data_IF_442591108760
#
_entry.id   IF_442591108760
#
_cell.length_a   1.000
_cell.length_b   1.000
_cell.length_c   1.000
_cell.angle_alpha   90.00
_cell.angle_beta   90.00
_cell.angle_gamma   90.00
#
_symmetry.space_group_name_H-M   'P 1'
#
loop_
_entity.id
_entity.type
_entity.pdbx_description
1 polymer ?
#
# COMPACT_ATOMS: atom_id res chain seq x y z
N UNK A 1 -7.72 10.61 9.18
CA UNK A 1 -6.94 11.77 10.53
C UNK A 1 -5.43 12.31 9.66
N UNK A 2 -5.09 13.16 9.93
CA UNK A 2 -3.98 13.72 10.14
C UNK A 2 -2.73 13.36 10.75
N UNK A 3 -1.64 13.11 10.36
CA UNK A 3 -1.14 12.74 11.79
C UNK A 3 0.02 13.49 11.96
N UNK A 4 0.68 14.22 13.07
CA UNK A 4 1.38 15.11 13.32
C UNK A 4 2.55 14.70 13.34
N UNK A 5 3.31 16.19 13.07
CA UNK A 5 4.48 16.28 12.08
C UNK A 5 5.07 15.26 13.38
N UNK A 6 5.55 15.16 14.75
CA UNK A 6 5.78 14.77 15.45
C UNK A 6 5.41 13.59 15.68
N UNK A 7 4.40 12.47 15.17
CA UNK A 7 4.12 11.18 15.02
C UNK A 7 4.80 11.12 14.30
N UNK A 8 4.96 11.41 12.74
CA UNK A 8 5.53 10.95 11.99
C UNK A 8 6.55 10.75 11.71
N UNK A 9 7.76 11.63 12.38
CA UNK A 9 9.03 11.79 12.79
C UNK A 9 9.26 10.43 13.61
N UNK A 10 8.20 9.85 14.51
CA UNK A 10 8.63 9.19 15.73
C UNK A 10 8.45 7.79 14.65
N UNK A 11 7.63 7.64 13.99
CA UNK A 11 7.23 6.76 13.10
C UNK A 11 8.70 6.54 12.04
N UNK A 12 9.16 7.51 11.29
CA UNK A 12 10.10 7.70 10.48
C UNK A 12 11.71 6.98 11.36
N UNK A 13 11.71 7.55 12.45
CA UNK A 13 12.86 7.02 13.51
C UNK A 13 12.94 5.80 13.96
N UNK A 14 11.06 4.98 14.00
CA UNK A 14 11.45 3.94 14.15
C UNK A 14 11.34 2.81 13.19
N UNK A 15 11.43 2.84 11.93
CA UNK A 15 11.64 2.46 10.49
C UNK A 15 12.84 2.57 10.09
N UNK A 16 13.46 3.35 10.45
CA UNK A 16 14.73 3.25 10.36
C UNK A 16 15.66 2.31 11.13
N UNK A 17 15.10 1.99 12.28
CA UNK A 17 16.48 1.54 13.49
C UNK A 17 15.45 -0.13 13.51
N UNK A 18 14.26 -0.53 12.91
CA UNK A 18 13.31 -1.52 13.37
C UNK A 18 13.03 -1.79 11.75
N UNK A 19 13.58 -3.04 11.36
CA UNK A 19 13.52 -3.88 10.13
C UNK A 19 12.02 -4.68 10.00
N UNK A 20 11.87 -5.00 11.38
CA UNK A 20 10.51 -5.97 11.78
C UNK A 20 9.49 -4.93 11.89
N UNK A 21 9.56 -3.65 12.46
CA UNK A 21 8.33 -3.10 12.06
C UNK A 21 8.35 -2.38 10.65
N UNK A 22 9.56 -1.79 10.11
CA UNK A 22 9.43 -1.42 8.82
C UNK A 22 8.48 -2.17 7.81
N UNK A 23 8.71 -4.10 7.74
CA UNK A 23 8.31 -4.96 7.33
C UNK A 23 7.05 -4.93 7.28
N UNK A 24 6.42 -4.76 8.82
CA UNK A 24 5.25 -4.70 9.21
C UNK A 24 4.82 -3.65 8.99
N UNK A 25 4.81 -2.69 8.57
CA UNK A 25 4.71 -1.36 8.08
C UNK A 25 3.80 -1.75 6.66
N UNK A 26 5.50 -2.03 5.73
CA UNK A 26 4.78 -2.17 4.42
C UNK A 26 4.04 -3.32 3.95
N UNK A 27 4.20 -4.41 4.87
CA UNK A 27 2.50 -5.13 5.06
C UNK A 27 1.25 -4.96 5.27
N UNK A 28 1.14 -4.12 6.52
CA UNK A 28 -0.49 -3.51 7.24
C UNK A 28 -0.81 -2.51 5.63
N UNK A 29 0.42 -1.63 4.80
CA UNK A 29 -0.29 -0.90 3.15
C UNK A 29 -0.86 -1.51 2.44
N UNK A 30 -0.07 -3.34 2.26
CA UNK A 30 -0.75 -3.47 1.22
C UNK A 30 -1.82 -4.49 1.78
N UNK A 31 -2.29 -4.79 3.02
CA UNK A 31 -3.34 -5.28 3.45
C UNK A 31 -4.69 -4.68 3.07
N UNK A 32 -4.08 -3.23 3.25
CA UNK A 32 -5.12 -2.34 3.48
C UNK A 32 -5.90 -2.06 1.68
N UNK A 33 -4.75 -2.10 0.99
CA UNK A 33 -5.22 -2.17 -0.83
C UNK A 33 -6.50 -3.42 -0.76
N UNK A 34 -6.15 -4.46 -0.40
CA UNK A 34 -6.12 -5.98 -0.46
C UNK A 34 -8.30 -6.19 0.32
N UNK A 35 -8.12 -5.28 1.43
CA UNK A 35 -9.39 -5.09 1.74
C UNK A 35 -10.39 -3.98 1.36
N UNK A 36 -9.42 -3.15 0.24
CA UNK A 36 -10.56 -2.58 -0.65
C UNK A 36 -10.04 -0.72 0.38
N UNK A 37 -9.37 -0.39 1.20
CA UNK A 37 -8.95 0.91 1.93
C UNK A 37 -7.94 1.31 1.15
N UNK A 38 -8.57 1.44 0.11
CA UNK A 38 -6.96 2.32 -1.11
C UNK A 38 -6.68 3.58 -0.46
N UNK A 39 -7.39 4.42 0.31
CA UNK A 39 -6.99 5.93 0.98
C UNK A 39 -6.21 5.59 2.08
N UNK A 40 -6.04 4.78 2.88
CA UNK A 40 -5.24 4.37 3.64
C UNK A 40 -3.71 3.74 3.58
N UNK A 41 -4.35 2.85 2.48
CA UNK A 41 -2.98 2.05 2.04
C UNK A 41 -1.94 3.19 1.14
N UNK A 42 -3.13 4.07 0.67
CA UNK A 42 -1.92 5.11 -0.23
C UNK A 42 -1.43 6.17 0.94
N UNK A 43 -1.78 6.16 2.00
CA UNK A 43 -0.96 6.74 2.97
C UNK A 43 -0.06 6.05 3.99
N UNK A 44 -0.34 4.76 4.60
CA UNK A 44 0.83 4.29 5.02
C UNK A 44 1.96 3.76 3.61
N UNK A 45 1.51 3.73 2.54
CA UNK A 45 2.68 3.41 1.30
C UNK A 45 3.40 4.90 1.22
N UNK A 46 3.02 5.61 1.28
CA UNK A 46 3.66 7.44 0.74
C UNK A 46 4.73 7.35 2.35
N UNK A 47 4.29 7.51 3.74
CA UNK A 47 4.71 7.65 4.65
C UNK A 47 6.28 6.18 4.71
N UNK A 48 5.39 4.82 4.34
CA UNK A 48 7.12 4.28 4.14
C UNK A 48 7.83 4.33 3.25
N UNK A 49 7.57 5.02 2.33
CA UNK A 49 8.46 5.28 1.03
C UNK A 49 9.56 6.98 1.69
N UNK A 50 8.31 7.59 2.09
CA UNK A 50 9.71 8.60 2.81
C UNK A 50 10.32 8.57 3.53
N UNK A 51 9.82 7.43 4.61
CA UNK A 51 10.67 6.86 5.49
C UNK A 51 12.03 5.98 5.28
N UNK A 52 11.85 5.27 4.52
CA UNK A 52 13.19 4.50 4.02
C UNK A 52 13.76 5.53 2.62
N UNK A 53 13.36 4.67 1.71
CA UNK A 53 14.32 5.21 0.52
C UNK A 53 14.00 6.13 -0.64
N UNK A 54 13.15 7.18 0.03
CA UNK A 54 12.37 8.45 -1.22
C UNK A 54 11.88 8.09 -1.86
N UNK A 55 11.20 9.19 -2.41
CA UNK A 55 10.57 9.43 -3.83
C UNK A 55 11.65 9.39 -4.89
N UNK A 56 13.03 9.93 -4.63
CA UNK A 56 13.66 9.80 -5.48
C UNK A 56 13.84 8.77 -6.11
N UNK A 57 14.44 7.98 -4.93
CA UNK A 57 15.16 6.14 -5.13
C UNK A 57 14.03 5.67 -6.39
N UNK A 58 13.08 6.00 -5.81
CA UNK A 58 11.67 5.04 -6.56
C UNK A 58 11.42 5.60 -8.00
N UNK A 59 11.79 6.80 -7.93
CA UNK A 59 11.76 7.53 -9.24
C UNK A 59 12.89 6.90 -10.04
N UNK A 60 13.94 6.69 -9.72
CA UNK A 60 14.81 5.89 -10.69
C UNK A 60 14.58 4.48 -10.76
N UNK A 61 14.11 3.89 -9.96
CA UNK A 61 13.81 2.19 -9.88
C UNK A 61 12.55 2.28 -10.81
N UNK A 62 12.13 2.98 -10.85
CA UNK A 62 10.54 2.97 -11.52
C UNK A 62 10.42 3.43 -13.13
N UNK A 63 11.19 4.50 -13.38
CA UNK A 63 11.14 5.36 -14.50
C UNK A 63 10.20 6.53 -14.36
N UNK A 64 9.97 6.88 -13.25
CA UNK A 64 8.80 7.75 -13.27
C UNK A 64 9.25 8.52 -12.54
N UNK A 65 8.63 9.91 -12.78
CA UNK A 65 8.92 11.46 -12.07
C UNK A 65 8.27 11.12 -10.62
N UNK A 66 9.08 11.67 -9.61
CA UNK A 66 9.16 11.80 -8.23
C UNK A 66 7.72 12.64 -7.93
N UNK A 67 7.51 13.64 -9.00
CA UNK A 67 6.33 13.95 -8.71
C UNK A 67 5.10 13.15 -9.29
N UNK A 68 5.36 12.72 -10.17
CA UNK A 68 4.10 11.82 -10.52
C UNK A 68 3.84 10.69 -9.40
N UNK A 69 4.64 10.06 -9.19
CA UNK A 69 4.87 9.10 -7.85
C UNK A 69 3.85 9.89 -6.24
N UNK A 70 4.78 10.87 -6.05
CA UNK A 70 3.95 11.38 -5.20
C UNK A 70 2.55 11.83 -5.53
N UNK A 71 2.19 11.89 -6.42
CA UNK A 71 0.56 12.58 -6.71
C UNK A 71 -0.52 11.41 -6.83
N UNK A 72 0.36 10.49 -7.04
CA UNK A 72 -0.13 9.00 -7.36
C UNK A 72 -0.80 8.13 -6.24
N UNK A 73 -0.06 8.78 -5.34
CA UNK A 73 -0.32 8.10 -3.90
C UNK A 73 -0.54 9.29 -2.85
N UNK A 74 -1.19 10.21 -3.35
CA UNK A 74 -1.85 11.32 -2.71
C UNK A 74 -3.21 11.11 -2.91
N UNK A 75 -3.85 12.33 -1.73
CA UNK A 75 -5.27 11.91 -1.41
C UNK A 75 -6.08 12.47 -2.61
N UNK A 76 -5.89 12.92 -3.90
CA UNK A 76 -6.27 12.95 -4.60
C UNK A 76 -6.09 12.02 -5.71
N UNK A 77 -5.19 11.21 -5.54
CA UNK A 77 -4.36 9.81 -6.82
C UNK A 77 -5.39 8.95 -6.81
N UNK A 78 -5.32 8.22 -8.31
CA UNK A 78 -5.52 7.18 -8.36
C UNK A 78 -4.52 6.29 -9.14
N UNK A 79 -4.21 5.40 -8.48
CA UNK A 79 -2.98 4.70 -8.95
C UNK A 79 -3.35 3.79 -10.11
N UNK A 80 -2.70 3.64 -11.32
CA UNK A 80 -3.84 2.60 -11.63
C UNK A 80 -2.97 0.69 -11.19
N UNK A 81 -3.55 0.03 -11.44
CA UNK A 81 -3.06 -1.03 -10.18
C UNK A 81 -1.60 -1.85 -11.27
N UNK A 82 -1.45 -1.47 -12.08
CA UNK A 82 -0.13 -1.87 -13.10
C UNK A 82 1.03 -0.83 -11.88
N UNK A 83 0.82 0.37 -12.13
CA UNK A 83 2.19 1.27 -11.63
C UNK A 83 1.70 1.09 -9.90
N UNK A 84 1.02 0.23 -9.21
CA UNK A 84 0.64 0.47 -8.16
C UNK A 84 1.90 -0.97 -7.39
N UNK A 85 1.30 -1.79 -8.40
CA UNK A 85 1.70 -3.31 -8.05
C UNK A 85 3.85 -3.09 -8.36
N UNK A 86 3.65 -2.36 -9.62
CA UNK A 86 5.29 -2.15 -9.61
C UNK A 86 5.73 -1.68 -8.62
N UNK A 87 5.22 -0.66 -7.31
CA UNK A 87 5.90 0.55 -6.37
C UNK A 87 5.85 -1.24 -5.38
N UNK A 88 5.06 -1.70 -5.29
CA UNK A 88 4.85 -2.24 -4.24
C UNK A 88 5.73 -3.72 -4.41
N UNK A 89 6.12 -4.02 -5.68
CA UNK A 89 6.96 -5.37 -5.75
C UNK A 89 8.21 -4.69 -5.83
N UNK A 90 8.84 -3.45 -5.89
CA UNK A 90 10.05 -2.83 -5.91
C UNK A 90 10.37 -2.87 -4.24
N UNK A 91 9.53 -2.29 -3.68
CA UNK A 91 9.63 -1.92 -1.66
C UNK A 91 10.04 -3.30 -1.17
N UNK A 92 9.19 -4.40 -2.00
CA UNK A 92 9.37 -6.02 -1.41
C UNK A 92 10.60 -5.94 -2.09
N UNK A 93 11.13 -5.80 -2.53
CA UNK A 93 12.45 -6.13 -2.71
C UNK A 93 13.93 -5.19 -2.59
N UNK A 94 13.51 -4.22 -2.36
CA UNK A 94 14.27 -3.74 -1.76
C UNK A 94 14.39 -3.75 0.02
N UNK A 95 13.41 -4.43 0.42
CA UNK A 95 13.63 -4.93 2.11
C UNK A 95 13.47 -6.48 2.49
N UNK A 96 13.77 -7.14 1.01
CA UNK A 96 14.57 -8.13 0.82
C UNK A 96 13.87 -9.40 1.63
N UNK A 97 11.81 -8.96 1.41
CA UNK A 97 10.95 -9.39 1.37
C UNK A 97 9.94 -9.94 0.08
N UNK A 98 9.02 -10.83 0.69
CA UNK A 98 8.48 -11.54 -1.07
C UNK A 98 6.99 -11.54 -0.02
N UNK A 99 5.90 -10.95 0.06
CA UNK A 99 4.72 -11.59 0.88
C UNK A 99 3.76 -12.15 -0.01
N UNK A 100 3.39 -13.31 0.57
CA UNK A 100 2.12 -14.01 0.22
C UNK A 100 1.19 -13.86 0.75
N UNK A 101 -0.24 -14.52 0.04
CA UNK A 101 -1.41 -14.53 0.49
C UNK A 101 -1.79 -15.59 1.32
N UNK A 102 -2.46 -15.99 2.33
CA UNK A 102 -2.88 -16.57 2.86
C UNK A 102 -4.21 -16.53 3.53
N UNK A 103 -5.19 -17.26 2.69
CA UNK A 103 -6.64 -16.52 3.51
C UNK A 103 -7.00 -17.19 4.98
N UNK A 104 -7.68 -16.37 5.15
CA UNK A 104 -8.16 -16.20 6.81
C UNK A 104 -9.07 -16.13 6.74
N UNK A 105 -9.88 -16.85 7.44
CA UNK A 105 -11.40 -17.10 7.92
C UNK A 105 -12.02 -15.79 8.68
N UNK A 106 -13.02 -14.78 8.75
CA UNK A 106 -13.42 -14.15 8.94
C UNK A 106 -14.61 -14.41 10.21
N UNK A 107 -15.07 -13.67 10.98
CA UNK A 107 -16.05 -14.37 11.66
C UNK A 107 -16.81 -13.84 11.83
N UNK A 108 -16.64 -12.11 11.09
CA UNK A 108 -18.03 -11.52 10.71
C UNK A 108 -18.42 -11.94 9.17
N UNK A 109 -19.55 -12.73 8.93
CA UNK A 109 -19.86 -12.77 7.95
C UNK A 109 -20.32 -11.59 7.43
N UNK A 110 -20.34 -10.88 6.37
CA UNK A 110 -21.66 -10.07 5.84
C UNK A 110 -20.84 -8.59 5.99
N UNK A 111 -20.26 -8.57 7.27
CA UNK A 111 -20.14 -7.36 8.34
C UNK A 111 -18.94 -6.15 6.98
N UNK A 112 -18.16 -6.97 6.83
CA UNK A 112 -17.56 -6.07 5.46
C UNK A 112 -17.71 -6.46 3.90
N UNK A 113 -18.57 -6.74 3.48
CA UNK A 113 -19.06 -7.41 2.51
C UNK A 113 -18.89 -6.13 1.66
N UNK A 114 -18.05 -6.19 0.51
CA UNK A 114 -18.10 -5.15 0.15
C UNK A 114 -18.62 -4.58 -1.01
N UNK A 115 -19.35 -3.65 -1.10
CA UNK A 115 -20.40 -3.37 -2.23
C UNK A 115 -20.31 -3.75 -3.53
N UNK A 116 -19.30 -4.49 -3.75
CA UNK A 116 -19.40 -4.10 -5.09
C UNK A 116 -20.10 -5.64 -5.34
N UNK A 117 -20.97 -5.44 -5.58
CA UNK A 117 -21.70 -6.69 -6.13
C UNK A 117 -21.94 -6.49 -7.28
N UNK A 118 -22.22 -6.42 -7.86
CA UNK A 118 -22.77 -6.56 -8.69
C UNK A 118 -22.56 -6.68 -9.50
N UNK A 119 -22.94 -7.11 -10.40
CA UNK A 119 -22.44 -6.98 -10.71
C UNK A 119 -22.60 -7.69 -11.39
N UNK A 120 -22.73 -8.90 -11.56
CA UNK A 120 -22.21 -9.73 -11.77
C UNK A 120 -22.22 -10.11 -12.35
N UNK A 121 -22.56 -10.76 -12.95
CA UNK A 121 -22.93 -11.48 -13.19
C UNK A 121 -22.49 -12.30 -12.97
N UNK A 122 -22.92 -11.84 -14.05
CA UNK A 122 -22.30 -12.18 -14.36
C UNK A 122 -22.17 -12.84 -14.91
N UNK A 123 -21.90 -13.04 -15.26
CA UNK A 123 -21.36 -13.45 -15.26
C UNK A 123 -21.69 -14.49 -15.64
N UNK A 124 -21.74 -14.45 -15.38
CA UNK A 124 -21.10 -15.12 -14.99
C UNK A 124 -21.16 -15.99 -15.82
N UNK A 125 -21.44 -15.95 -15.63
CA UNK A 125 -21.01 -16.58 -16.35
C UNK A 125 -20.64 -17.29 -16.36
N UNK A 126 -20.35 -17.29 -16.41
CA UNK A 126 -19.99 -17.89 -17.10
C UNK A 126 -19.28 -18.46 -16.83
N UNK A 127 -19.50 -18.85 -16.62
CA UNK A 127 -18.76 -19.59 -16.43
C UNK A 127 -18.79 -20.13 -16.54
#
# INVERSE_FOLDING_TARGET
MALTRDFKETIRARVKRDPGFRKALLREGIENFLSGDVETGKIILRDFINATIGFTTLSDATHRSAKSLMRMLGPRGNPQARNLFEIVAYLQHAEGVRFELRPMRTSSRGKHAPPIQRRRRASATGH
#
